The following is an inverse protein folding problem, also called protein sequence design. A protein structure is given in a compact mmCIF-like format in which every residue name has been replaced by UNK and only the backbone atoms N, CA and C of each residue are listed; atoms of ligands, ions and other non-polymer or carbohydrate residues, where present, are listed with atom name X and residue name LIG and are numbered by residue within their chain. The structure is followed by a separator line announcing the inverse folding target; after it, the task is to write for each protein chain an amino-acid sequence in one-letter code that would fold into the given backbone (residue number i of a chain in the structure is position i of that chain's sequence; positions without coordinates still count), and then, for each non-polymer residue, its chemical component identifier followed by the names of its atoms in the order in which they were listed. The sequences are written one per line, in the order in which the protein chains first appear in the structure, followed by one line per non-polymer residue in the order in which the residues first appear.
data_IF_694979878540
#
_entry.id   IF_694979878540
#
_cell.length_a   1.000
_cell.length_b   1.000
_cell.length_c   1.000
_cell.angle_alpha   90.00
_cell.angle_beta   90.00
_cell.angle_gamma   90.00
#
_symmetry.space_group_name_H-M   'P 1'
#
loop_
_entity.id
_entity.type
_entity.pdbx_description
1 polymer ?
#
# COMPACT_ATOMS: atom_id res chain seq x y z
N UNK A 1 -13.40 0.48 23.98
CA UNK A 1 -14.49 0.69 22.72
C UNK A 1 -15.04 -0.44 21.95
N UNK A 2 -15.98 -0.05 21.86
CA UNK A 2 -17.23 -0.75 20.88
C UNK A 2 -17.50 -0.63 19.75
N UNK A 3 -16.40 -0.68 18.78
CA UNK A 3 -16.44 -0.56 17.43
C UNK A 3 -17.60 -1.22 16.98
N UNK A 4 -18.81 -0.21 16.64
CA UNK A 4 -20.07 -1.09 15.87
C UNK A 4 -19.65 -2.42 14.75
N UNK A 5 -20.31 -3.12 14.73
CA UNK A 5 -19.46 -4.24 13.84
C UNK A 5 -19.58 -3.17 11.99
N UNK A 6 -20.53 -2.76 12.00
CA UNK A 6 -20.83 -2.14 10.55
C UNK A 6 -19.19 -1.25 10.47
N UNK A 7 -19.25 -0.39 11.46
CA UNK A 7 -18.28 0.35 11.41
C UNK A 7 -16.87 -0.18 10.59
N UNK A 8 -16.24 -1.54 11.62
CA UNK A 8 -15.26 -2.07 11.63
C UNK A 8 -15.61 -3.00 9.94
N UNK A 9 -16.92 -3.18 9.64
CA UNK A 9 -17.00 -3.75 8.11
C UNK A 9 -16.11 -2.35 7.05
N UNK A 10 -16.89 -1.06 7.51
CA UNK A 10 -16.33 0.12 6.32
C UNK A 10 -15.20 -0.14 6.38
N UNK A 11 -14.66 0.09 7.53
CA UNK A 11 -12.64 0.61 7.34
C UNK A 11 -12.20 -1.53 6.64
N UNK A 12 -12.52 -1.90 7.12
CA UNK A 12 -12.19 -2.93 5.97
C UNK A 12 -12.32 -3.03 4.72
N UNK A 13 -14.22 -2.67 4.22
CA UNK A 13 -13.91 -2.02 2.81
C UNK A 13 -13.14 -1.42 2.30
N UNK A 14 -12.94 -0.22 3.14
CA UNK A 14 -11.98 0.99 2.73
C UNK A 14 -10.41 0.32 2.72
N UNK A 15 -10.27 -0.30 3.77
CA UNK A 15 -8.69 -1.06 3.42
C UNK A 15 -8.58 -1.71 2.59
N UNK A 16 -9.11 -3.03 1.93
CA UNK A 16 -9.39 -3.24 0.37
C UNK A 16 -9.39 -2.91 -0.09
N UNK A 17 -9.71 -1.64 -0.47
CA UNK A 17 -9.41 -0.65 -1.78
C UNK A 17 -8.39 -0.04 -2.22
N UNK A 18 -7.81 0.60 -0.51
CA UNK A 18 -6.19 0.78 -0.78
C UNK A 18 -5.57 -0.31 -0.93
N UNK A 19 -5.71 -1.47 -0.80
CA UNK A 19 -4.50 -2.59 -0.60
C UNK A 19 -5.03 -3.14 -2.27
N UNK A 20 -6.65 -3.01 -2.53
CA UNK A 20 -6.28 -3.12 -3.85
C UNK A 20 -5.90 -2.78 -4.92
N UNK A 21 -5.93 -1.59 -5.28
CA UNK A 21 -5.37 0.20 -5.58
C UNK A 21 -3.88 0.12 -5.89
N UNK A 22 -3.18 -0.57 -4.95
CA UNK A 22 -1.64 -0.68 -4.68
C UNK A 22 -1.35 -1.64 -5.56
N UNK A 23 -2.26 -2.97 -5.71
CA UNK A 23 -1.37 -3.59 -6.60
C UNK A 23 -1.86 -3.49 -8.34
N UNK A 24 -2.72 -2.67 -8.34
CA UNK A 24 -2.97 -1.90 -9.55
C UNK A 24 -1.64 -1.24 -10.14
N UNK A 25 -1.29 0.08 -9.51
CA UNK A 25 -0.10 0.96 -9.25
C UNK A 25 1.26 -0.15 -9.66
N UNK A 26 1.02 -1.05 -8.58
CA UNK A 26 2.13 -2.42 -8.84
C UNK A 26 2.35 -3.26 -10.92
N UNK A 27 1.47 -3.08 -11.11
CA UNK A 27 1.34 -4.30 -12.36
C UNK A 27 1.31 -2.55 -13.39
N UNK A 28 0.95 -1.43 -13.02
CA UNK A 28 1.39 -0.45 -14.31
C UNK A 28 2.84 -0.15 -13.78
N UNK A 29 3.77 -0.31 -13.14
CA UNK A 29 4.48 -0.13 -12.85
C UNK A 29 5.86 -1.05 -13.21
N UNK A 30 5.40 -2.51 -12.95
CA UNK A 30 6.34 -3.35 -13.83
C UNK A 30 6.13 -2.99 -15.17
N UNK A 31 4.63 -3.19 -15.93
CA UNK A 31 4.46 -2.74 -17.11
C UNK A 31 4.22 -1.71 -17.72
N UNK A 32 5.03 -0.99 -19.08
CA UNK A 32 4.96 0.13 -19.51
C UNK A 32 3.61 -0.48 -20.72
N UNK A 33 2.80 0.08 -21.64
CA UNK A 33 1.68 0.79 -22.11
C UNK A 33 1.89 -0.19 -23.26
N UNK A 34 3.54 -0.22 -23.76
CA UNK A 34 4.16 -1.43 -25.03
C UNK A 34 4.83 -3.24 -24.19
N UNK A 35 4.29 -3.21 -23.11
CA UNK A 35 4.23 -4.35 -22.37
C UNK A 35 5.73 -4.70 -22.04
N UNK A 36 6.91 -3.81 -22.20
CA UNK A 36 8.47 -3.90 -21.33
C UNK A 36 8.45 -3.68 -20.03
N UNK A 37 9.06 -4.52 -19.41
CA UNK A 37 9.33 -4.49 -18.20
C UNK A 37 10.11 -2.92 -17.77
N UNK A 38 9.16 -2.26 -16.76
CA UNK A 38 9.34 -0.98 -16.39
C UNK A 38 10.68 -1.04 -15.45
N UNK A 39 10.04 -1.94 -14.49
CA UNK A 39 10.85 -2.16 -13.32
C UNK A 39 10.85 -3.42 -12.98
N UNK A 40 12.34 -3.86 -12.22
CA UNK A 40 12.26 -5.15 -11.53
C UNK A 40 11.23 -5.32 -10.11
N UNK A 41 10.55 -6.57 -10.23
CA UNK A 41 9.52 -6.84 -9.15
C UNK A 41 9.89 -6.26 -7.92
N UNK A 42 11.38 -6.40 -7.78
CA UNK A 42 11.43 -6.54 -6.55
C UNK A 42 12.15 -4.92 -5.79
N UNK A 43 12.21 -4.04 -6.98
CA UNK A 43 12.24 -2.90 -6.78
C UNK A 43 11.29 -2.21 -6.58
N UNK A 44 9.68 -2.55 -6.80
CA UNK A 44 8.67 -2.21 -6.96
C UNK A 44 8.21 -2.22 -5.51
N UNK A 45 8.55 -3.43 -5.21
CA UNK A 45 8.34 -4.64 -3.80
C UNK A 45 9.12 -3.89 -2.71
N UNK A 46 10.57 -3.52 -2.59
CA UNK A 46 11.00 -2.89 -1.74
C UNK A 46 10.68 -1.30 -1.50
N UNK A 47 10.13 -0.44 -2.50
CA UNK A 47 9.60 0.91 -3.03
C UNK A 47 8.36 1.07 -1.98
N UNK A 48 7.55 0.04 -1.89
CA UNK A 48 6.33 -0.30 -0.85
C UNK A 48 6.88 -0.20 0.23
N UNK A 49 7.67 -1.43 0.78
CA UNK A 49 8.41 -1.75 2.35
C UNK A 49 8.76 -0.22 2.49
N UNK A 50 9.26 0.94 1.63
CA UNK A 50 10.57 2.22 2.15
C UNK A 50 9.35 3.10 2.28
N UNK A 51 8.26 3.24 1.27
CA UNK A 51 7.57 4.42 1.63
C UNK A 51 6.32 3.73 2.96
N UNK A 52 6.18 2.90 2.95
CA UNK A 52 5.13 2.42 4.26
C UNK A 52 6.20 2.50 5.62
N UNK A 53 7.57 2.23 5.50
CA UNK A 53 8.27 2.86 6.44
C UNK A 53 8.91 3.92 6.72
N UNK A 54 8.57 5.15 5.64
CA UNK A 54 8.54 6.42 5.77
C UNK A 54 7.49 7.39 6.28
N UNK A 55 6.34 6.46 6.05
CA UNK A 55 4.98 7.24 6.19
C UNK A 55 4.66 6.51 7.69
N UNK A 56 5.39 5.70 8.57
CA UNK A 56 5.37 5.04 9.73
C UNK A 56 6.49 5.79 10.28
N UNK A 57 7.32 6.68 10.21
CA UNK A 57 8.54 6.97 11.02
C UNK A 57 8.48 7.92 11.45
N UNK A 58 7.46 8.78 11.63
CA UNK A 58 7.00 10.24 12.57
C UNK A 58 6.38 10.01 13.67
N UNK A 59 5.44 8.28 13.26
CA UNK A 59 4.94 7.95 14.34
C UNK A 59 5.48 7.07 15.61
N UNK A 60 6.84 6.79 14.82
CA UNK A 60 7.72 5.99 15.90
C UNK A 60 8.56 6.97 16.50
N UNK A 61 8.67 7.72 15.44
CA UNK A 61 9.40 8.76 16.74
C UNK A 61 8.70 9.88 17.88
N UNK A 62 7.20 9.48 17.41
CA UNK A 62 6.63 10.74 18.55
C UNK A 62 6.40 9.76 19.71
N UNK A 63 6.25 8.15 19.69
CA UNK A 63 5.73 7.38 20.66
C UNK A 63 7.51 7.08 21.53
N UNK A 64 8.29 7.42 20.97
CA UNK A 64 9.66 7.22 21.95
C UNK A 64 9.79 8.31 23.27
#
# INVERSE_FOLDING_TARGET
MGTSNSKMWLALLALGFVWGSSFILMKMALFDTAGERLFPALDVALGRIAIAGLAMAPLAWTHR
#
